data_IF_316499667362
#
_entry.id   IF_316499667362
#
_cell.length_a   1.000
_cell.length_b   1.000
_cell.length_c   1.000
_cell.angle_alpha   90.00
_cell.angle_beta   90.00
_cell.angle_gamma   90.00
#
_symmetry.space_group_name_H-M   'P 1'
#
loop_
_entity.id
_entity.type
_entity.pdbx_description
1 polymer ?
#
# COMPACT_ATOMS: atom_id res chain seq x y z
N UNK A 1 -20.66 37.88 1.24
CA UNK A 1 -19.90 36.82 2.12
C UNK A 1 -20.19 35.41 1.53
N UNK A 2 -19.76 34.51 1.86
CA UNK A 2 -19.83 33.01 1.39
C UNK A 2 -19.63 32.07 3.11
N UNK A 3 -20.58 31.11 3.13
CA UNK A 3 -20.28 30.14 4.07
C UNK A 3 -20.38 28.79 3.71
N UNK A 4 -19.26 27.86 4.37
CA UNK A 4 -18.91 27.11 4.07
C UNK A 4 -18.77 26.05 5.53
N UNK A 5 -19.56 24.93 5.23
CA UNK A 5 -19.67 23.90 6.55
C UNK A 5 -19.21 22.50 5.82
N UNK A 6 -18.10 21.77 6.42
CA UNK A 6 -17.89 20.51 5.72
C UNK A 6 -18.81 19.38 6.86
N UNK A 7 -19.67 18.41 6.39
CA UNK A 7 -20.41 17.82 6.69
C UNK A 7 -19.98 15.98 6.41
N UNK A 8 -20.52 15.35 7.19
CA UNK A 8 -20.43 13.35 6.81
C UNK A 8 -20.65 13.16 5.36
N UNK A 9 -19.82 12.59 4.42
CA UNK A 9 -20.40 12.70 3.57
C UNK A 9 -21.68 11.15 2.74
N UNK A 10 -22.29 11.57 1.88
CA UNK A 10 -22.95 10.43 1.93
C UNK A 10 -22.69 9.51 0.56
N UNK A 11 -22.33 8.20 0.61
CA UNK A 11 -22.15 7.36 -0.74
C UNK A 11 -22.40 7.33 -1.68
N UNK A 12 -21.75 7.85 -3.00
CA UNK A 12 -22.70 8.20 -4.32
C UNK A 12 -22.58 6.90 -4.99
N UNK A 13 -21.21 6.18 -5.08
CA UNK A 13 -21.14 4.88 -5.63
C UNK A 13 -21.29 3.20 -5.00
N UNK A 14 -22.06 2.45 -5.80
CA UNK A 14 -22.52 1.05 -5.44
C UNK A 14 -21.51 0.44 -5.61
N UNK A 15 -20.28 0.61 -6.13
CA UNK A 15 -19.22 -0.25 -6.76
C UNK A 15 -17.72 0.91 -6.12
N UNK A 16 -16.58 -0.11 -5.99
CA UNK A 16 -15.53 0.55 -5.95
C UNK A 16 -15.67 1.50 -4.63
N UNK A 17 -15.90 1.41 -3.60
CA UNK A 17 -15.85 2.24 -2.46
C UNK A 17 -14.51 2.35 -1.82
N UNK A 18 -14.59 3.63 -1.30
CA UNK A 18 -13.42 3.89 -0.41
C UNK A 18 -13.56 3.43 1.15
N UNK A 19 -12.44 2.69 1.07
CA UNK A 19 -12.67 2.59 2.69
C UNK A 19 -12.31 3.37 3.76
N UNK A 20 -12.35 5.16 3.50
CA UNK A 20 -12.45 5.98 4.39
C UNK A 20 -13.83 6.21 4.62
N UNK A 21 -14.64 5.34 4.21
CA UNK A 21 -16.29 5.83 4.74
C UNK A 21 -17.07 6.95 3.66
N UNK A 22 -18.30 7.29 4.24
CA UNK A 22 -19.48 7.99 3.23
C UNK A 22 -18.74 9.12 2.56
N UNK A 23 -17.25 9.46 2.38
CA UNK A 23 -16.92 11.20 1.95
C UNK A 23 -17.15 11.71 2.94
N UNK A 24 -17.01 13.13 1.95
CA UNK A 24 -17.70 14.53 2.56
C UNK A 24 -18.20 14.99 1.47
N UNK A 25 -19.19 15.96 2.65
CA UNK A 25 -20.14 16.57 2.14
C UNK A 25 -20.17 18.31 2.11
N UNK A 26 -19.87 18.78 0.78
CA UNK A 26 -19.30 20.44 1.30
C UNK A 26 -20.57 21.36 1.43
N UNK A 27 -21.12 22.05 2.15
CA UNK A 27 -22.27 22.40 2.29
C UNK A 27 -22.19 24.27 1.63
N UNK A 28 -22.57 24.70 1.22
CA UNK A 28 -21.98 26.33 0.71
C UNK A 28 -23.35 26.68 1.15
N UNK A 29 -23.22 27.90 1.48
CA UNK A 29 -24.21 28.96 1.69
C UNK A 29 -23.62 30.81 1.14
N UNK A 30 -23.50 30.88 0.06
CA UNK A 30 -23.50 32.36 -1.02
C UNK A 30 -24.50 33.17 -0.55
N UNK A 31 -23.33 34.10 -0.42
CA UNK A 31 -24.47 35.91 -0.87
C UNK A 31 -25.52 36.14 0.67
N UNK A 32 -24.84 35.76 1.65
CA UNK A 32 -25.49 35.42 3.57
C UNK A 32 -25.61 36.97 3.95
N UNK A 33 -25.12 38.20 4.09
CA UNK A 33 -25.27 39.62 4.04
C UNK A 33 -25.30 40.34 2.75
N UNK A 34 -24.55 39.67 1.77
CA UNK A 34 -24.72 40.72 0.56
C UNK A 34 -24.84 39.63 -0.45
N UNK A 35 -25.40 39.78 -2.04
CA UNK A 35 -25.62 39.30 -3.04
C UNK A 35 -23.97 38.62 -3.08
N UNK A 36 -23.51 37.52 -3.65
CA UNK A 36 -22.22 37.44 -4.12
C UNK A 36 -22.76 37.73 -5.90
N UNK A 37 -22.13 38.82 -5.98
CA UNK A 37 -22.07 38.52 -7.55
C UNK A 37 -21.38 38.02 -8.75
N UNK A 38 -22.35 36.65 -8.47
CA UNK A 38 -21.54 36.12 -10.04
C UNK A 38 -22.93 36.19 -11.03
N UNK A 39 -22.35 37.16 -11.69
CA UNK A 39 -23.08 37.85 -12.65
C UNK A 39 -23.20 36.48 -13.27
N UNK A 40 -24.14 36.62 -14.79
CA UNK A 40 -24.61 35.52 -15.57
C UNK A 40 -22.80 35.08 -16.28
N UNK A 41 -22.33 33.97 -16.74
CA UNK A 41 -20.98 33.87 -17.12
C UNK A 41 -20.12 33.74 -16.24
N UNK A 42 -20.32 33.88 -14.83
CA UNK A 42 -19.44 33.95 -14.15
C UNK A 42 -19.14 32.54 -13.75
N UNK A 43 -18.19 31.97 -13.51
CA UNK A 43 -18.09 30.70 -12.71
C UNK A 43 -17.66 30.19 -11.12
N UNK A 44 -17.75 29.39 -10.36
CA UNK A 44 -17.40 29.00 -8.98
C UNK A 44 -16.57 27.79 -9.42
N UNK A 45 -14.99 28.08 -9.18
CA UNK A 45 -14.10 26.51 -9.77
C UNK A 45 -13.93 25.91 -7.91
N UNK A 46 -14.20 24.98 -7.31
CA UNK A 46 -14.05 24.05 -5.78
C UNK A 46 -12.62 23.37 -6.40
N UNK A 47 -11.57 23.32 -5.80
CA UNK A 47 -10.20 22.50 -5.71
C UNK A 47 -9.92 21.98 -4.52
N UNK A 48 -9.78 20.89 -4.47
CA UNK A 48 -9.53 19.58 -3.13
C UNK A 48 -8.79 18.71 -3.84
N UNK A 49 -7.70 18.06 -2.85
CA UNK A 49 -7.49 16.85 -2.87
C UNK A 49 -8.00 15.82 -3.01
N UNK A 50 -8.12 14.94 -3.94
CA UNK A 50 -8.38 13.48 -3.56
C UNK A 50 -7.18 12.77 -2.86
N UNK A 51 -7.81 12.27 -1.83
CA UNK A 51 -6.70 11.09 -1.14
C UNK A 51 -7.22 10.01 -0.50
N UNK A 52 -6.99 8.70 -0.62
CA UNK A 52 -7.22 7.64 -0.43
C UNK A 52 -5.58 6.86 0.66
N UNK A 53 -5.98 7.06 1.41
CA UNK A 53 -4.44 6.17 2.56
C UNK A 53 -5.27 4.83 2.37
N UNK A 54 -4.18 4.07 2.16
CA UNK A 54 -4.66 2.69 2.25
C UNK A 54 -5.40 1.90 1.80
N UNK A 55 -6.06 2.29 0.21
CA UNK A 55 -6.87 1.31 -0.55
C UNK A 55 -6.83 0.22 -0.12
N UNK A 56 -8.02 -0.95 -0.14
CA UNK A 56 -8.13 -2.01 0.49
C UNK A 56 -7.62 -2.82 -0.80
N UNK A 57 -6.87 -3.99 -0.82
CA UNK A 57 -6.55 -4.77 -1.76
C UNK A 57 -7.76 -5.22 -2.63
N UNK A 58 -8.64 -5.68 -2.04
CA UNK A 58 -10.25 -6.04 -3.18
C UNK A 58 -10.32 -4.69 -3.89
N UNK A 59 -10.26 -3.17 -3.64
CA UNK A 59 -10.30 -2.35 -4.70
C UNK A 59 -9.38 -2.18 -5.38
N UNK A 60 -9.28 -2.39 -6.52
CA UNK A 60 -8.26 -2.11 -8.26
C UNK A 60 -8.54 -0.69 -8.34
N UNK A 61 -10.17 -0.07 -7.95
CA UNK A 61 -10.40 1.32 -8.75
C UNK A 61 -10.74 2.07 -7.83
N UNK A 62 -10.08 3.39 -7.50
CA UNK A 62 -11.13 4.47 -6.39
C UNK A 62 -11.66 5.46 -7.91
N UNK A 63 -13.12 5.41 -7.56
CA UNK A 63 -13.98 6.34 -8.62
C UNK A 63 -14.37 7.95 -7.67
N UNK A 64 -14.21 8.60 -8.21
CA UNK A 64 -14.63 10.15 -7.49
C UNK A 64 -16.10 10.35 -7.79
N UNK A 65 -16.92 10.09 -8.04
CA UNK A 65 -18.25 10.43 -8.61
C UNK A 65 -18.44 12.33 -7.20
N UNK A 66 -19.01 13.41 -8.36
CA UNK A 66 -19.50 14.03 -7.86
C UNK A 66 -20.88 14.18 -8.17
N UNK A 67 -21.68 14.70 -7.24
CA UNK A 67 -23.09 15.18 -7.16
C UNK A 67 -23.11 16.36 -6.48
N UNK A 68 -23.85 17.52 -7.37
CA UNK A 68 -24.12 19.19 -6.87
C UNK A 68 -25.53 18.91 -6.46
N UNK A 69 -26.09 19.53 -5.80
CA UNK A 69 -27.44 20.17 -5.37
C UNK A 69 -27.17 21.57 -5.38
N UNK A 70 -28.04 22.53 -6.02
CA UNK A 70 -27.96 23.63 -5.91
C UNK A 70 -29.92 23.73 -5.77
N UNK A 71 -29.52 25.35 -4.81
CA UNK A 71 -31.22 26.18 -4.67
C UNK A 71 -30.69 27.75 -4.53
N UNK A 72 -31.73 27.71 -4.94
CA UNK A 72 -31.17 29.86 -4.98
C UNK A 72 -32.37 30.11 -3.59
N UNK A 73 -33.19 29.29 -2.98
CA UNK A 73 -34.33 29.55 -2.04
C UNK A 73 -33.62 28.67 -0.99
N UNK A 74 -34.35 28.73 0.19
CA UNK A 74 -34.04 27.93 1.65
C UNK A 74 -35.17 26.58 1.73
N UNK A 75 -36.02 26.96 0.77
CA UNK A 75 -37.14 25.76 0.21
C UNK A 75 -37.90 25.72 -0.71
N UNK A 76 -36.54 26.53 -1.66
CA UNK A 76 -37.09 26.61 -3.52
C UNK A 76 -36.74 24.91 -3.49
N UNK A 77 -37.29 25.05 -5.01
CA UNK A 77 -36.85 23.68 -5.96
C UNK A 77 -35.43 23.67 -5.78
N UNK A 78 -35.19 22.07 -5.67
CA UNK A 78 -33.60 21.78 -6.11
C UNK A 78 -33.29 21.22 -7.31
N UNK A 79 -32.24 21.78 -7.68
CA UNK A 79 -31.46 21.22 -9.63
C UNK A 79 -30.35 20.80 -8.94
N UNK A 80 -30.50 19.33 -9.14
CA UNK A 80 -29.20 18.36 -8.79
C UNK A 80 -28.33 18.01 -10.66
N UNK A 81 -27.07 17.98 -10.33
CA UNK A 81 -26.23 17.91 -11.32
C UNK A 81 -25.66 16.70 -10.83
N UNK A 82 -25.06 15.63 -11.63
CA UNK A 82 -23.82 14.40 -11.50
C UNK A 82 -22.87 14.80 -12.55
N UNK A 83 -21.56 14.75 -12.08
CA UNK A 83 -20.39 14.55 -12.79
C UNK A 83 -20.49 13.56 -14.25
N UNK A 84 -20.77 13.84 -15.34
CA UNK A 84 -21.13 12.37 -16.43
C UNK A 84 -19.86 11.53 -16.16
N UNK A 85 -18.48 12.15 -16.37
CA UNK A 85 -17.69 11.29 -16.44
C UNK A 85 -16.85 11.43 -14.96
N UNK A 86 -16.97 10.51 -13.90
CA UNK A 86 -16.04 10.62 -12.60
C UNK A 86 -14.15 10.69 -13.32
N UNK A 87 -14.22 11.39 -12.30
CA UNK A 87 -12.35 10.94 -12.08
C UNK A 87 -11.93 9.25 -11.44
N UNK A 88 -11.02 8.73 -12.06
CA UNK A 88 -10.41 7.45 -11.43
C UNK A 88 -9.52 7.35 -11.38
N UNK A 89 -8.89 6.67 -9.91
CA UNK A 89 -7.24 6.49 -10.04
C UNK A 89 -7.57 5.19 -9.91
N UNK A 90 -6.37 4.46 -10.50
CA UNK A 90 -6.43 2.36 -10.06
C UNK A 90 -5.16 2.85 -8.76
N UNK A 91 -5.97 1.55 -8.21
CA UNK A 91 -5.03 0.94 -7.20
C UNK A 91 -4.10 -0.16 -7.29
N UNK A 92 -2.71 0.25 -7.23
CA UNK A 92 -2.27 -0.94 -7.62
C UNK A 92 -1.18 -1.37 -6.05
N UNK A 93 -1.43 -2.72 -5.08
CA UNK A 93 -0.31 -3.05 -3.75
C UNK A 93 0.30 -3.73 -4.33
N UNK A 94 1.65 -2.60 -4.11
CA UNK A 94 3.00 -3.91 -4.43
C UNK A 94 3.46 -4.27 -3.26
N UNK A 95 4.03 -5.36 -3.35
CA UNK A 95 4.99 -6.02 -2.18
C UNK A 95 6.45 -5.66 -2.36
N UNK A 96 7.66 -4.80 -0.95
CA UNK A 96 8.89 -5.04 -0.90
C UNK A 96 9.15 -6.05 -0.58
N UNK A 97 9.98 -6.68 -1.70
CA UNK A 97 10.51 -7.87 -0.96
C UNK A 97 11.98 -7.61 -1.50
N UNK A 98 13.09 -7.65 -0.29
CA UNK A 98 14.72 -7.06 -0.62
C UNK A 98 15.24 -7.89 0.16
N UNK A 99 15.96 -8.73 -0.62
CA UNK A 99 17.28 -9.75 -0.17
C UNK A 99 18.95 -9.17 -0.35
N UNK A 100 19.22 -8.49 1.05
CA UNK A 100 21.15 -8.38 0.61
C UNK A 100 21.32 -9.81 1.54
N UNK A 101 23.01 -9.60 0.82
CA UNK A 101 23.98 -11.26 1.31
C UNK A 101 24.83 -10.98 1.17
N UNK A 102 26.08 -10.81 1.82
CA UNK A 102 27.72 -10.91 1.79
C UNK A 102 28.35 -12.38 1.93
N UNK A 103 28.95 -12.97 1.25
CA UNK A 103 29.71 -14.44 1.21
C UNK A 103 31.47 -13.81 0.95
N UNK A 104 32.39 -14.68 1.75
CA UNK A 104 33.45 -14.19 1.69
C UNK A 104 34.11 -15.42 1.71
N UNK A 105 34.98 -15.24 0.28
CA UNK A 105 35.88 -16.74 -0.55
C UNK A 105 37.35 -16.67 -0.16
N UNK A 106 37.99 -17.47 0.51
CA UNK A 106 39.40 -17.53 0.19
C UNK A 106 40.01 -17.34 -0.92
N UNK A 107 40.68 -16.55 -1.18
CA UNK A 107 41.31 -15.77 -2.20
C UNK A 107 42.60 -17.47 -2.85
N UNK A 108 43.17 -16.88 -4.00
CA UNK A 108 44.30 -17.75 -4.31
C UNK A 108 45.65 -17.37 -3.30
N UNK A 109 45.91 -16.10 -2.88
CA UNK A 109 47.39 -15.94 -2.21
C UNK A 109 46.77 -15.98 -0.64
N UNK A 110 47.43 -16.14 0.22
CA UNK A 110 47.71 -15.67 1.70
C UNK A 110 47.27 -14.49 2.10
N UNK A 111 46.13 -14.51 2.41
CA UNK A 111 46.08 -13.38 3.40
C UNK A 111 44.75 -11.97 1.82
N UNK A 112 44.41 -12.78 0.68
CA UNK A 112 43.67 -12.61 -0.25
C UNK A 112 42.44 -12.97 0.01
N UNK A 113 41.54 -12.16 0.37
CA UNK A 113 40.30 -12.68 0.06
C UNK A 113 38.90 -11.90 -1.04
N UNK A 114 38.03 -13.11 -1.59
CA UNK A 114 37.28 -12.56 -2.87
C UNK A 114 35.74 -12.36 -1.76
N UNK A 115 35.69 -11.29 -1.91
CA UNK A 115 34.06 -10.76 -1.27
C UNK A 115 33.05 -10.66 -2.13
N UNK A 116 32.13 -11.44 -2.14
CA UNK A 116 30.93 -11.03 -2.71
C UNK A 116 29.46 -10.36 -2.17
N UNK A 117 29.15 -8.92 -2.42
CA UNK A 117 28.11 -8.82 -1.90
C UNK A 117 26.81 -8.91 -3.15
N UNK A 118 25.78 -9.46 -2.88
CA UNK A 118 24.45 -9.79 -3.12
C UNK A 118 23.22 -8.77 -3.17
N UNK A 119 22.59 -8.27 -3.43
CA UNK A 119 21.66 -7.30 -3.63
C UNK A 119 20.46 -8.20 -4.35
N UNK A 120 18.95 -8.45 -4.47
CA UNK A 120 18.06 -8.75 -5.16
C UNK A 120 16.93 -8.07 -4.54
N UNK A 121 16.20 -7.75 -5.85
CA UNK A 121 14.99 -6.83 -5.82
C UNK A 121 14.02 -7.61 -6.30
N UNK A 122 13.08 -8.47 -5.39
CA UNK A 122 12.43 -9.37 -5.87
C UNK A 122 10.82 -8.95 -5.70
N UNK A 123 10.94 -7.85 -5.39
CA UNK A 123 9.66 -6.60 -5.20
C UNK A 123 9.14 -6.71 -6.50
N UNK A 124 7.70 -6.02 -6.34
CA UNK A 124 6.83 -5.99 -7.95
C UNK A 124 7.20 -4.73 -8.28
N UNK A 125 8.25 -3.89 -7.94
CA UNK A 125 8.60 -2.70 -8.53
C UNK A 125 10.27 -2.17 -8.83
N UNK A 126 10.61 -1.27 -9.34
CA UNK A 126 12.04 -1.23 -9.95
C UNK A 126 11.92 0.10 -8.59
N UNK A 127 13.80 0.20 -8.11
CA UNK A 127 13.75 0.88 -7.47
C UNK A 127 14.75 1.62 -8.20
N UNK A 128 15.35 3.27 -7.41
CA UNK A 128 16.20 3.91 -7.39
C UNK A 128 16.98 3.78 -6.87
N UNK A 129 18.57 4.64 -6.99
CA UNK A 129 19.64 4.84 -6.10
C UNK A 129 19.96 4.13 -4.92
N UNK A 130 19.99 2.69 -6.04
CA UNK A 130 20.60 1.96 -4.94
C UNK A 130 22.30 2.12 -5.05
N UNK A 131 22.84 2.22 -4.34
CA UNK A 131 24.02 1.77 -3.13
C UNK A 131 24.47 0.31 -2.20
N UNK A 132 24.90 0.12 -2.39
CA UNK A 132 25.81 -0.93 -1.83
C UNK A 132 26.86 -0.70 -0.87
N UNK A 133 26.77 -0.67 0.64
CA UNK A 133 28.11 -0.76 1.86
C UNK A 133 28.58 -1.72 2.34
N UNK A 134 30.27 -1.68 2.37
CA UNK A 134 30.72 -2.19 3.45
C UNK A 134 31.83 -1.95 3.74
N UNK A 135 32.33 -2.40 5.20
CA UNK A 135 33.10 -2.29 5.77
C UNK A 135 34.48 -2.93 6.10
N UNK A 136 35.62 -2.39 4.92
CA UNK A 136 36.57 -2.94 5.20
C UNK A 136 37.62 -2.80 6.30
N UNK A 137 37.74 -3.77 7.40
CA UNK A 137 38.87 -3.71 8.65
C UNK A 137 40.15 -2.65 7.77
N UNK A 138 40.46 -1.89 8.52
CA UNK A 138 42.02 -1.37 8.09
C UNK A 138 43.23 -1.55 8.16
N UNK A 139 42.92 -3.44 8.23
CA UNK A 139 44.34 -4.00 7.79
C UNK A 139 44.65 -4.41 6.57
N UNK A 140 43.51 -4.17 5.25
CA UNK A 140 43.17 -4.85 4.50
C UNK A 140 42.92 -3.31 3.73
N UNK A 141 43.53 -3.70 2.19
CA UNK A 141 43.73 -2.65 1.13
C UNK A 141 42.80 -3.94 0.22
N UNK A 142 41.57 -2.39 -0.86
CA UNK A 142 41.34 -3.14 -1.91
C UNK A 142 42.02 -3.05 -3.03
N UNK A 143 42.10 -3.83 -3.86
CA UNK A 143 42.20 -4.22 -5.18
C UNK A 143 41.51 -3.96 -5.99
N UNK A 144 40.83 -4.30 -6.98
CA UNK A 144 39.77 -4.58 -7.96
C UNK A 144 38.44 -4.88 -7.51
N UNK A 145 37.23 -4.21 -7.72
CA UNK A 145 36.03 -4.45 -7.58
C UNK A 145 35.34 -4.47 -8.99
N UNK A 146 34.56 -5.45 -9.09
CA UNK A 146 33.42 -5.46 -10.61
C UNK A 146 32.06 -5.48 -9.87
N UNK A 147 31.29 -4.94 -10.38
CA UNK A 147 29.51 -4.66 -10.51
C UNK A 147 28.98 -5.52 -11.85
N UNK A 148 28.30 -6.35 -11.14
CA UNK A 148 27.12 -7.61 -12.26
C UNK A 148 26.09 -7.51 -11.77
N UNK A 149 25.36 -7.21 -12.99
CA UNK A 149 23.90 -7.51 -13.31
C UNK A 149 23.31 -8.73 -13.84
N UNK A 150 22.24 -9.54 -13.05
CA UNK A 150 21.95 -10.67 -14.17
C UNK A 150 21.14 -9.99 -15.24
N UNK A 151 20.80 -8.95 -15.22
CA UNK A 151 20.28 -8.78 -16.75
C UNK A 151 20.46 -7.51 -17.83
N UNK A 152 21.54 -6.64 -17.44
CA UNK A 152 22.80 -5.39 -18.10
C UNK A 152 24.06 -5.94 -18.12
N UNK A 153 24.79 -7.38 -17.24
CA UNK A 153 25.71 -7.67 -17.69
C UNK A 153 26.87 -6.93 -16.49
N UNK A 154 27.53 -6.77 -17.15
CA UNK A 154 28.36 -5.75 -16.43
C UNK A 154 28.14 -4.38 -15.88
N UNK A 155 28.64 -3.13 -14.82
CA UNK A 155 27.80 -1.93 -14.81
C UNK A 155 28.80 -1.35 -14.28
N UNK A 156 28.94 0.17 -14.84
CA UNK A 156 29.95 1.01 -13.65
C UNK A 156 28.95 1.51 -12.99
N UNK A 157 29.82 1.03 -11.59
CA UNK A 157 29.41 1.86 -10.69
C UNK A 157 30.57 2.79 -10.07
N UNK A 158 30.20 3.66 -9.17
CA UNK A 158 30.90 4.52 -8.59
C UNK A 158 31.06 4.53 -7.39
N UNK A 159 32.35 4.57 -7.42
CA UNK A 159 33.34 3.62 -5.84
C UNK A 159 33.44 4.89 -5.25
N UNK A 160 33.10 5.07 -4.07
CA UNK A 160 33.79 6.16 -2.86
C UNK A 160 34.23 5.33 -1.75
N UNK A 161 35.47 5.73 -1.03
CA UNK A 161 36.21 5.04 0.16
C UNK A 161 36.10 6.33 1.10
N UNK A 162 35.59 5.92 2.10
CA UNK A 162 35.61 6.98 3.52
C UNK A 162 36.07 5.96 4.69
N UNK A 163 36.84 7.20 5.33
CA UNK A 163 37.42 6.33 7.11
C UNK A 163 36.51 6.61 8.04
N UNK A 164 35.99 5.32 8.62
CA UNK A 164 35.21 4.87 9.18
C UNK A 164 36.24 4.52 10.66
N UNK A 165 35.52 4.53 11.99
CA UNK A 165 35.80 3.96 13.64
C UNK A 165 36.38 2.30 12.96
N UNK A 166 35.89 1.36 12.65
CA UNK A 166 35.85 0.41 12.22
C UNK A 166 36.63 -0.33 10.93
N UNK A 167 37.13 0.67 10.35
CA UNK A 167 37.39 0.40 9.22
C UNK A 167 37.82 1.46 8.13
N UNK A 168 37.30 1.14 6.86
CA UNK A 168 37.26 1.75 5.48
C UNK A 168 35.85 1.09 4.93
N UNK A 169 35.12 2.17 5.23
CA UNK A 169 33.61 2.24 4.48
C UNK A 169 33.69 2.55 2.85
N UNK A 170 33.64 1.41 2.12
CA UNK A 170 33.21 1.10 0.69
C UNK A 170 31.59 1.58 0.47
N UNK A 171 31.49 2.67 -0.35
CA UNK A 171 30.20 2.45 -1.25
C UNK A 171 30.37 2.00 -2.78
N UNK A 172 29.58 1.33 -3.23
CA UNK A 172 28.98 1.32 -4.60
C UNK A 172 27.63 1.92 -4.89
N UNK A 173 27.77 2.91 -5.69
CA UNK A 173 26.74 3.79 -5.80
C UNK A 173 26.21 3.46 -7.65
N UNK A 174 25.32 2.38 -7.58
CA UNK A 174 24.91 1.17 -8.84
C UNK A 174 23.71 2.26 -9.29
N UNK A 175 22.89 2.73 -8.85
CA UNK A 175 21.72 3.54 -9.35
C UNK A 175 20.20 2.91 -9.51
N UNK A 176 20.15 2.53 -10.37
CA UNK A 176 18.45 1.83 -10.60
C UNK A 176 18.73 0.83 -10.66
N UNK A 177 17.43 -0.43 -9.77
CA UNK A 177 17.42 -1.63 -10.02
C UNK A 177 16.13 -1.90 -10.55
N UNK A 178 16.06 -2.62 -11.71
CA UNK A 178 15.03 -3.38 -12.42
C UNK A 178 14.09 -4.15 -11.03
N UNK A 179 12.80 -4.24 -11.59
CA UNK A 179 11.97 -5.58 -10.92
C UNK A 179 12.49 -6.86 -11.13
N UNK A 180 12.83 -7.44 -10.13
CA UNK A 180 13.37 -8.84 -9.96
C UNK A 180 14.85 -8.97 -10.82
N UNK A 181 15.38 -8.05 -10.68
CA UNK A 181 16.98 -8.26 -10.66
C UNK A 181 17.56 -8.15 -9.54
N UNK A 182 18.94 -9.05 -9.70
CA UNK A 182 20.18 -8.98 -8.87
C UNK A 182 21.18 -8.41 -9.26
N UNK A 183 22.07 -7.82 -8.20
CA UNK A 183 23.08 -6.94 -8.43
C UNK A 183 24.31 -8.06 -7.54
N UNK A 184 25.14 -8.25 -8.09
CA UNK A 184 26.23 -8.70 -7.55
C UNK A 184 27.58 -7.62 -7.59
N UNK A 185 28.47 -7.52 -6.41
CA UNK A 185 29.45 -6.71 -6.54
C UNK A 185 30.50 -7.75 -5.81
N UNK A 186 31.60 -7.76 -7.01
CA UNK A 186 32.74 -8.63 -6.10
C UNK A 186 33.91 -8.11 -6.27
N UNK A 187 34.39 -7.58 -5.06
CA UNK A 187 35.82 -7.28 -4.55
C UNK A 187 36.95 -7.93 -4.26
N UNK A 188 37.93 -7.60 -4.28
CA UNK A 188 39.39 -8.24 -3.86
C UNK A 188 39.78 -7.37 -2.49
N UNK A 189 40.01 -8.23 -1.55
CA UNK A 189 40.73 -7.33 -0.41
C UNK A 189 42.22 -8.18 -0.03
N UNK A 190 43.27 -6.98 0.07
CA UNK A 190 44.52 -7.99 0.65
C UNK A 190 44.99 -7.46 2.03
N UNK A 191 45.02 -8.48 2.55
CA UNK A 191 45.48 -8.45 4.44
C UNK A 191 47.01 -8.51 4.14
N UNK A 192 47.58 -8.10 5.57
CA UNK A 192 49.06 -9.34 5.75
C UNK A 192 48.62 -10.39 6.27
N UNK A 193 49.76 -11.23 5.58
CA UNK A 193 49.81 -12.32 5.66
C UNK A 193 50.16 -13.15 7.48
N UNK A 194 51.23 -12.50 8.07
CA UNK A 194 51.04 -12.48 9.97
C UNK A 194 49.98 -12.58 10.59
N UNK A 195 49.22 -11.99 9.97
CA UNK A 195 47.92 -11.73 10.69
C UNK A 195 46.74 -12.51 10.84
N UNK A 196 46.64 -13.23 12.22
CA UNK A 196 45.63 -13.89 12.50
C UNK A 196 44.26 -13.65 11.91
N UNK A 197 43.68 -13.58 10.65
CA UNK A 197 42.35 -13.17 10.39
C UNK A 197 41.63 -14.00 10.66
N UNK A 198 40.46 -13.44 10.80
CA UNK A 198 38.76 -14.21 11.32
C UNK A 198 37.94 -14.11 9.99
N UNK A 199 37.84 -14.96 9.68
CA UNK A 199 36.87 -14.70 8.35
C UNK A 199 35.76 -14.48 8.65
N UNK A 200 35.02 -14.25 9.86
CA UNK A 200 33.62 -13.81 10.87
C UNK A 200 33.50 -12.03 10.82
N UNK A 201 34.85 -11.58 11.00
CA UNK A 201 35.45 -10.01 11.33
C UNK A 201 34.92 -9.62 9.82
N UNK A 202 35.29 -10.27 8.34
CA UNK A 202 34.42 -9.80 7.34
C UNK A 202 33.37 -9.73 6.98
N UNK A 203 32.78 -10.65 7.70
CA UNK A 203 31.07 -11.50 6.82
C UNK A 203 29.98 -10.33 8.10
N UNK A 204 30.83 -9.97 8.90
CA UNK A 204 29.43 -9.26 10.29
C UNK A 204 29.09 -7.22 9.51
N UNK A 205 29.78 -7.14 8.63
CA UNK A 205 29.61 -5.54 8.20
C UNK A 205 29.09 -5.67 6.71
N UNK A 206 27.87 -5.38 6.53
CA UNK A 206 27.06 -5.34 4.90
C UNK A 206 25.63 -4.28 5.44
N UNK A 207 25.81 -3.22 4.55
CA UNK A 207 24.36 -2.69 4.15
C UNK A 207 24.10 -2.22 2.95
N UNK A 208 23.06 -2.13 2.66
CA UNK A 208 22.08 -1.19 1.50
C UNK A 208 21.54 0.02 1.75
N UNK A 209 21.80 0.95 0.46
CA UNK A 209 20.63 2.50 0.59
C UNK A 209 20.24 1.68 -0.80
N UNK A 210 19.13 2.08 -0.81
CA UNK A 210 18.46 2.39 -1.76
C UNK A 210 16.95 3.72 -1.95
N UNK A 211 16.37 4.03 -2.69
CA UNK A 211 15.70 5.54 -2.51
C UNK A 211 14.42 4.55 -2.80
N UNK A 212 13.27 5.39 -3.64
CA UNK A 212 12.10 5.44 -3.66
C UNK A 212 11.66 4.58 -4.50
N UNK A 213 10.48 3.74 -4.47
CA UNK A 213 9.82 3.01 -5.73
C UNK A 213 9.67 3.33 -7.14
N UNK A 214 9.94 3.10 -8.03
CA UNK A 214 9.49 3.89 -9.63
C UNK A 214 8.97 3.12 -9.88
N UNK A 215 7.75 2.73 -10.11
CA UNK A 215 6.68 2.38 -11.72
C UNK A 215 7.46 2.82 -12.95
N UNK A 216 6.93 1.72 -13.27
CA UNK A 216 7.32 1.59 -15.07
C UNK A 216 6.30 2.62 -15.83
N UNK A 217 4.90 2.67 -15.06
CA UNK A 217 4.07 3.28 -15.55
C UNK A 217 3.59 4.22 -14.43
N UNK A 218 3.41 4.86 -14.97
CA UNK A 218 2.82 6.30 -14.06
C UNK A 218 1.20 6.17 -14.12
N UNK A 219 1.07 5.77 -12.63
CA UNK A 219 -0.47 6.05 -12.20
C UNK A 219 -1.30 7.09 -12.29
N UNK A 220 -1.65 7.82 -13.82
CA UNK A 220 -2.27 8.76 -13.61
C UNK A 220 -3.68 8.50 -13.84
N UNK A 221 -4.68 9.64 -13.01
CA UNK A 221 -5.76 9.85 -13.48
C UNK A 221 -6.41 9.60 -14.39
N UNK A 222 -7.42 8.67 -14.69
CA UNK A 222 -8.47 8.03 -15.78
C UNK A 222 -9.49 8.74 -15.73
N UNK A 223 -10.73 8.87 -16.57
CA UNK A 223 -12.14 9.24 -16.48
C UNK A 223 -12.69 8.22 -16.55
N UNK A 224 -13.90 7.72 -15.67
CA UNK A 224 -14.64 6.33 -15.66
C UNK A 224 -15.39 6.95 -17.56
N UNK A 225 -15.10 6.77 -18.41
CA UNK A 225 -16.18 6.39 -19.66
C UNK A 225 -17.48 5.73 -18.90
N UNK A 226 -18.75 5.99 -19.79
CA UNK A 226 -19.66 5.45 -19.19
C UNK A 226 -19.98 4.03 -20.29
N UNK A 227 -19.18 2.63 -19.32
CA UNK A 227 -19.80 1.62 -20.31
C UNK A 227 -20.51 1.33 -21.65
N UNK A 228 -19.55 1.45 -22.52
CA UNK A 228 -20.28 0.33 -23.79
C UNK A 228 -20.50 -0.90 -23.12
N UNK A 229 -21.72 -1.21 -22.38
CA UNK A 229 -22.01 -2.25 -21.94
C UNK A 229 -21.33 -3.29 -23.37
N UNK A 230 -20.34 -3.80 -22.83
CA UNK A 230 -20.19 -5.17 -24.48
C UNK A 230 -21.77 -6.05 -23.73
N UNK A 231 -22.50 -6.21 -24.45
CA UNK A 231 -23.97 -6.62 -24.66
C UNK A 231 -23.20 -7.11 -25.81
N UNK A 232 -22.41 -8.70 -25.07
CA UNK A 232 -22.16 -9.83 -26.56
C UNK A 232 -23.70 -10.18 -26.99
N UNK A 233 -23.82 -9.85 -28.09
CA UNK A 233 -25.13 -9.45 -29.15
C UNK A 233 -24.89 -11.50 -29.61
N UNK A 234 -25.76 -12.15 -29.13
CA UNK A 234 -25.91 -13.75 -29.29
C UNK A 234 -25.95 -13.63 -30.55
N UNK A 235 -25.25 -14.45 -31.21
CA UNK A 235 -25.15 -14.78 -32.65
C UNK A 235 -26.55 -15.33 -32.83
N UNK A 236 -27.45 -14.83 -34.25
CA UNK A 236 -28.27 -14.91 -34.68
C UNK A 236 -28.05 -16.85 -35.89
N UNK A 237 -28.82 -17.71 -34.70
CA UNK A 237 -29.47 -19.20 -35.42
C UNK A 237 -30.42 -19.22 -35.48
N UNK A 238 -30.98 -19.03 -36.68
CA UNK A 238 -32.24 -19.92 -37.63
C UNK A 238 -32.83 -21.41 -37.64
N UNK A 239 -33.54 -21.11 -36.34
CA UNK A 239 -34.37 -22.62 -37.37
C UNK A 239 -35.58 -22.06 -36.74
N UNK A 240 -36.31 -23.10 -37.68
CA UNK A 240 -37.83 -22.36 -38.33
C UNK A 240 -38.98 -22.36 -37.33
N UNK A 241 -40.20 -22.18 -38.22
CA UNK A 241 -41.68 -21.64 -37.68
C UNK A 241 -42.25 -23.32 -37.58
N UNK A 242 -43.22 -23.93 -36.86
CA UNK A 242 -44.63 -23.50 -37.10
C UNK A 242 -45.42 -24.40 -35.95
N UNK A 243 -46.71 -24.11 -35.52
CA UNK A 243 -46.92 -24.06 -34.14
C UNK A 243 -48.14 -24.96 -33.47
N UNK A 244 -48.67 -24.65 -32.69
CA UNK A 244 -50.48 -25.32 -31.91
C UNK A 244 -50.57 -25.03 -30.27
N UNK A 245 -50.62 -24.33 -29.65
CA UNK A 245 -52.46 -24.38 -29.48
C UNK A 245 -52.35 -24.62 -28.30
N UNK A 246 -52.94 -24.20 -27.04
CA UNK A 246 -54.17 -24.22 -25.60
C UNK A 246 -53.55 -25.61 -24.58
N UNK A 247 -53.62 -25.62 -23.73
CA UNK A 247 -55.01 -24.85 -22.77
C UNK A 247 -54.62 -24.91 -20.97
N UNK A 248 -55.56 -24.02 -20.73
CA UNK A 248 -55.43 -23.72 -19.08
C UNK A 248 -56.18 -24.64 -18.32
N UNK A 249 -55.31 -24.10 -16.99
CA UNK A 249 -56.29 -25.05 -15.55
C UNK A 249 -55.85 -26.35 -14.84
N UNK A 250 -55.72 -26.50 -14.02
CA UNK A 250 -55.68 -25.86 -12.24
C UNK A 250 -55.28 -26.39 -11.13
N UNK A 251 -55.25 -26.33 -9.95
CA UNK A 251 -55.77 -26.31 -8.92
C UNK A 251 -55.25 -27.25 -7.47
N UNK A 252 -54.56 -27.35 -7.16
CA UNK A 252 -54.53 -27.94 -5.36
C UNK A 252 -53.49 -28.96 -5.07
N UNK A 253 -52.60 -28.29 -4.41
CA UNK A 253 -52.20 -28.47 -2.56
C UNK A 253 -52.27 -30.03 -1.82
N UNK A 254 -52.05 -30.12 -0.38
CA UNK A 254 -50.73 -30.12 -0.21
C UNK A 254 -50.05 -31.30 0.63
N UNK A 255 -49.08 -31.06 1.62
CA UNK A 255 -49.03 -32.09 2.76
C UNK A 255 -48.24 -32.32 3.36
N UNK A 256 -47.22 -31.79 4.12
CA UNK A 256 -46.58 -32.15 5.41
C UNK A 256 -45.36 -33.39 5.43
N UNK A 257 -44.41 -32.74 5.72
CA UNK A 257 -43.84 -33.12 7.30
C UNK A 257 -43.68 -33.83 7.58
N UNK A 258 -42.18 -34.19 8.03
CA UNK A 258 -41.67 -35.39 8.93
C UNK A 258 -40.46 -35.77 8.30
N UNK A 259 -39.40 -35.95 9.01
CA UNK A 259 -38.29 -35.45 10.26
C UNK A 259 -37.43 -35.93 10.27
N UNK A 260 -36.56 -35.87 11.23
CA UNK A 260 -35.62 -36.66 12.03
C UNK A 260 -34.08 -35.65 12.43
N UNK A 261 -33.56 -35.48 13.15
CA UNK A 261 -32.19 -34.66 13.19
C UNK A 261 -31.10 -35.97 13.26
N UNK A 262 -30.26 -35.83 13.21
CA UNK A 262 -29.03 -36.24 13.82
C UNK A 262 -28.00 -34.92 14.09
N UNK A 263 -26.95 -34.96 15.14
CA UNK A 263 -26.25 -33.51 15.89
C UNK A 263 -24.93 -34.26 15.47
N UNK A 264 -23.83 -33.30 15.38
CA UNK A 264 -22.93 -33.75 15.98
C UNK A 264 -21.78 -32.37 16.48
N UNK A 265 -21.66 -32.35 17.24
CA UNK A 265 -20.58 -31.20 18.33
C UNK A 265 -19.51 -31.38 17.80
N UNK A 266 -18.33 -30.59 17.47
CA UNK A 266 -16.77 -30.79 18.06
C UNK A 266 -15.98 -29.38 18.47
N UNK A 267 -15.91 -29.41 19.38
CA UNK A 267 -14.64 -28.69 20.55
C UNK A 267 -13.78 -28.04 19.56
N UNK A 268 -13.41 -27.18 19.66
CA UNK A 268 -11.56 -26.50 19.77
C UNK A 268 -10.94 -25.84 20.72
N UNK A 269 -9.88 -26.89 21.51
CA UNK A 269 -8.91 -26.17 22.19
C UNK A 269 -8.49 -25.19 22.12
N UNK A 270 -8.21 -24.66 23.45
CA UNK A 270 -7.55 -23.55 23.73
C UNK A 270 -5.72 -23.23 23.22
N UNK A 271 -5.00 -22.37 23.36
CA UNK A 271 -3.63 -22.03 23.33
C UNK A 271 -3.11 -20.80 23.22
N UNK A 272 -2.40 -20.66 24.79
CA UNK A 272 -1.42 -19.74 25.52
C UNK A 272 -0.34 -20.43 25.05
N UNK A 273 0.54 -19.08 24.63
CA UNK A 273 1.89 -18.66 24.49
C UNK A 273 2.16 -17.29 25.53
N UNK A 274 3.23 -17.61 26.08
CA UNK A 274 3.75 -16.32 27.32
C UNK A 274 4.68 -15.42 26.70
N UNK A 275 4.49 -14.20 26.95
CA UNK A 275 5.57 -13.17 26.64
C UNK A 275 6.71 -13.14 27.48
N UNK A 276 7.95 -13.11 27.55
CA UNK A 276 9.08 -12.94 27.69
C UNK A 276 9.65 -11.44 28.08
N UNK A 277 9.68 -10.90 29.85
CA UNK A 277 9.87 -9.73 30.18
C UNK A 277 11.31 -9.26 29.94
N UNK A 278 11.16 -8.19 29.43
CA UNK A 278 12.80 -7.23 29.56
C UNK A 278 12.43 -5.74 29.88
N UNK A 279 12.91 -5.38 31.08
CA UNK A 279 12.67 -3.99 31.97
C UNK A 279 13.67 -3.24 31.38
N UNK A 280 13.24 -2.22 30.88
CA UNK A 280 14.37 -0.41 30.91
C UNK A 280 13.06 0.41 31.37
N UNK A 281 13.83 1.07 32.24
CA UNK A 281 13.26 1.98 33.01
C UNK A 281 13.44 3.29 31.88
N UNK A 282 12.22 4.11 31.77
CA UNK A 282 12.36 5.66 31.61
C UNK A 282 10.94 5.94 31.12
N UNK A 283 10.86 6.85 32.68
CA UNK A 283 9.32 8.18 33.24
C UNK A 283 8.76 8.89 31.71
N UNK A 284 7.53 8.30 31.56
CA UNK A 284 6.74 9.86 30.91
C UNK A 284 5.45 8.91 30.66
N UNK A 285 4.71 9.55 31.70
CA UNK A 285 2.91 9.19 31.44
C UNK A 285 2.28 8.27 31.04
N UNK A 286 2.41 6.93 32.34
CA UNK A 286 1.68 5.73 32.25
C UNK A 286 -0.09 6.07 31.26
N UNK A 287 -0.39 5.68 30.58
CA UNK A 287 -1.88 5.67 29.52
C UNK A 287 -2.88 4.83 30.47
N UNK A 288 -3.30 5.80 31.09
CA UNK A 288 -4.76 4.44 31.65
C UNK A 288 -5.38 4.14 30.62
N UNK A 289 -5.46 2.35 30.86
CA UNK A 289 -6.31 1.64 29.66
C UNK A 289 -7.20 0.92 30.19
N UNK A 290 -8.32 0.89 29.05
CA UNK A 290 -9.66 0.68 30.06
C UNK A 290 -9.54 -1.24 29.94
N UNK A 291 -9.90 -1.71 31.39
CA UNK A 291 -9.88 -3.17 31.71
C UNK A 291 -10.58 -3.95 31.00
N UNK A 292 -11.79 -3.39 30.18
CA UNK A 292 -12.28 -4.84 29.08
C UNK A 292 -11.88 -5.01 27.52
N UNK A 293 -10.93 -3.63 27.18
CA UNK A 293 -10.59 -3.74 25.33
C UNK A 293 -9.21 -3.31 25.68
N UNK A 294 -8.73 -2.44 26.63
CA UNK A 294 -7.11 -2.30 26.14
C UNK A 294 -7.36 -0.81 26.04
N UNK A 295 -8.17 -0.41 25.56
CA UNK A 295 -8.36 1.05 25.04
C UNK A 295 -7.38 2.40 25.39
N UNK A 296 -7.08 3.38 25.59
CA UNK A 296 -6.18 3.93 26.32
C UNK A 296 -7.37 5.64 26.15
N UNK A 297 -7.69 5.99 27.54
CA UNK A 297 -9.40 6.61 28.04
C UNK A 297 -8.17 7.72 28.66
N UNK A 298 -8.68 8.68 28.12
CA UNK A 298 -8.28 10.11 28.40
C UNK A 298 -8.33 10.50 30.27
N UNK A 299 -7.86 11.12 30.66
CA UNK A 299 -7.42 11.32 32.61
C UNK A 299 -8.79 12.18 32.61
N UNK A 300 -9.73 11.67 33.24
CA UNK A 300 -10.96 12.22 33.43
C UNK A 300 -11.88 11.84 33.19
N UNK A 301 -12.13 10.92 32.07
CA UNK A 301 -13.41 9.84 31.34
C UNK A 301 -13.40 9.02 32.46
N UNK A 302 -14.90 8.63 32.27
CA UNK A 302 -15.62 7.95 33.15
C UNK A 302 -15.92 6.51 32.98
N UNK A 303 -16.09 6.91 31.38
CA UNK A 303 -16.73 5.30 30.63
C UNK A 303 -15.91 5.45 29.09
N UNK A 304 -15.47 4.79 29.43
CA UNK A 304 -14.72 3.99 27.46
C UNK A 304 -15.61 4.44 26.15
N UNK A 305 -15.05 5.13 25.46
CA UNK A 305 -15.62 5.34 24.07
C UNK A 305 -15.71 4.00 23.43
N UNK A 306 -14.98 3.02 23.36
CA UNK A 306 -14.96 2.04 22.45
C UNK A 306 -16.00 1.13 22.99
N UNK A 307 -16.04 0.68 24.45
CA UNK A 307 -16.58 -0.95 25.23
C UNK A 307 -17.79 -0.49 25.58
N UNK A 308 -18.04 1.32 26.08
CA UNK A 308 -18.92 1.90 27.14
C UNK A 308 -18.71 1.31 28.41
N UNK A 309 -17.71 0.47 28.83
CA UNK A 309 -17.02 -0.19 30.02
C UNK A 309 -17.13 1.20 30.85
N UNK A 310 -17.47 1.41 32.29
CA UNK A 310 -17.24 2.43 33.59
C UNK A 310 -15.85 2.31 34.34
N UNK A 311 -15.21 2.98 34.08
CA UNK A 311 -14.03 2.89 34.84
C UNK A 311 -13.85 4.00 35.48
N UNK A 312 -13.65 2.87 37.25
CA UNK A 312 -14.09 3.84 38.60
C UNK A 312 -12.23 4.08 38.91
#
# INVERSE_FOLDING_TARGET
QYRIDVVNGTQLEDKHVSPDGDGHSLRMTIGTSAPLGLQPGKALVIRYPLTAPDPSPRNQLLVAPIKVDFSSERFGPVATRMVEKPPMISVVHKRRNISTGKEVFPGGKPGQYEIMLMFHNSSDSALDDLALHDIVPGTFTIEESIVRSDKEGEREASITKESARDGTQVTWAIGRILQGERIEVLYTIQGDPEAEYKVSDAQDFHGATFGEEVDEEPNVPQWLDKDVENTTIPSKETIEETPEETEQLTVSDPIQEEGVADKEEDDLENDKQEIVKLDVEGDEGNPRLCPACGFQVDMGSSICVVCGNTLS
#
